data_IF_378514770021
#
_entry.id   IF_378514770021
#
_cell.length_a   1.000
_cell.length_b   1.000
_cell.length_c   1.000
_cell.angle_alpha   90.00
_cell.angle_beta   90.00
_cell.angle_gamma   90.00
#
_symmetry.space_group_name_H-M   'P 1'
#
loop_
_entity.id
_entity.type
_entity.pdbx_description
1 polymer ?
#
# COMPACT_ATOMS: atom_id res chain seq x y z
N UNK A 1 87.53 -47.29 13.81
CA UNK A 1 86.48 -46.20 14.00
C UNK A 1 85.39 -46.55 12.66
N UNK A 2 84.70 -47.78 12.19
CA UNK A 2 84.21 -47.62 11.02
C UNK A 2 82.58 -47.83 11.18
N UNK A 3 82.48 -48.26 12.29
CA UNK A 3 80.88 -49.43 12.69
C UNK A 3 80.26 -47.85 13.07
N UNK A 4 80.31 -46.74 14.07
CA UNK A 4 79.95 -45.88 14.50
C UNK A 4 79.35 -44.71 13.12
N UNK A 5 79.85 -44.39 12.36
CA UNK A 5 79.60 -43.69 11.36
C UNK A 5 78.32 -44.02 10.75
N UNK A 6 78.25 -45.96 10.68
CA UNK A 6 77.23 -46.30 9.66
C UNK A 6 75.86 -46.51 11.13
N UNK A 7 76.20 -46.78 11.81
CA UNK A 7 74.49 -46.91 12.75
C UNK A 7 74.58 -45.38 12.68
N UNK A 8 75.03 -44.37 13.06
CA UNK A 8 74.64 -42.90 12.69
C UNK A 8 73.91 -42.36 11.83
N UNK A 9 74.25 -43.02 10.23
CA UNK A 9 73.91 -42.85 8.81
C UNK A 9 72.16 -43.28 9.25
N UNK A 10 72.17 -45.09 9.26
CA UNK A 10 71.01 -45.18 9.55
C UNK A 10 69.95 -44.77 10.57
N UNK A 11 70.27 -44.60 11.28
CA UNK A 11 69.24 -43.76 12.33
C UNK A 11 69.13 -42.24 11.65
N UNK A 12 69.59 -41.53 10.72
CA UNK A 12 69.35 -40.67 10.01
C UNK A 12 68.55 -41.06 9.03
N UNK A 13 68.40 -42.31 8.29
CA UNK A 13 67.56 -42.37 7.28
C UNK A 13 66.12 -43.70 8.00
N UNK A 14 66.12 -44.16 9.19
CA UNK A 14 65.11 -44.49 9.55
C UNK A 14 63.81 -43.10 10.15
N UNK A 15 64.92 -41.87 10.65
CA UNK A 15 64.37 -40.88 11.23
C UNK A 15 63.49 -39.79 9.91
N UNK A 16 64.41 -39.81 8.77
CA UNK A 16 64.06 -39.54 7.63
C UNK A 16 62.78 -40.25 6.94
N UNK A 17 62.80 -41.48 7.10
CA UNK A 17 61.55 -42.59 6.41
C UNK A 17 60.27 -42.18 7.34
N UNK A 18 60.52 -42.08 8.65
CA UNK A 18 59.52 -41.43 9.74
C UNK A 18 58.89 -40.48 9.13
N UNK A 19 59.46 -39.38 9.64
CA UNK A 19 59.00 -38.28 9.16
C UNK A 19 58.36 -37.94 7.46
N UNK A 20 58.88 -38.47 6.72
CA UNK A 20 57.79 -38.92 5.12
C UNK A 20 56.72 -39.68 5.37
N UNK A 21 56.88 -40.68 6.31
CA UNK A 21 55.68 -41.42 6.66
C UNK A 21 54.61 -40.91 7.45
N UNK A 22 55.15 -39.93 8.11
CA UNK A 22 53.85 -38.78 8.83
C UNK A 22 53.46 -38.03 7.76
N UNK A 23 54.27 -37.03 7.10
CA UNK A 23 53.61 -35.92 6.17
C UNK A 23 52.71 -36.63 5.20
N UNK A 24 53.01 -38.49 4.97
CA UNK A 24 51.97 -38.81 3.60
C UNK A 24 50.67 -39.17 4.71
N UNK A 25 50.73 -39.46 5.34
CA UNK A 25 48.97 -39.99 6.46
C UNK A 25 48.95 -38.66 7.04
N UNK A 26 49.45 -37.92 7.28
CA UNK A 26 48.72 -35.93 7.58
C UNK A 26 48.11 -35.63 6.37
N UNK A 27 48.77 -35.72 5.33
CA UNK A 27 48.28 -35.32 3.82
C UNK A 27 47.13 -36.35 3.59
N UNK A 28 47.23 -37.30 3.75
CA UNK A 28 45.97 -38.13 3.36
C UNK A 28 44.68 -38.03 4.23
N UNK A 29 45.38 -38.15 5.51
CA UNK A 29 44.07 -37.51 5.96
C UNK A 29 43.45 -36.05 6.13
N UNK A 30 44.19 -35.08 5.64
CA UNK A 30 43.75 -33.66 6.04
C UNK A 30 42.74 -34.27 4.37
N UNK A 31 43.70 -34.35 3.13
CA UNK A 31 42.60 -34.39 2.17
C UNK A 31 41.48 -35.57 2.34
N UNK A 32 41.12 -36.49 2.75
CA UNK A 32 39.98 -37.05 3.15
C UNK A 32 39.27 -36.67 3.76
N UNK A 33 39.68 -35.48 5.08
CA UNK A 33 38.89 -34.77 5.86
C UNK A 33 37.98 -33.97 4.71
N UNK A 34 38.92 -32.98 3.87
CA UNK A 34 38.31 -32.06 2.95
C UNK A 34 37.25 -32.45 2.24
N UNK A 35 37.07 -33.81 1.61
CA UNK A 35 36.54 -34.06 0.84
C UNK A 35 35.16 -34.46 0.92
N UNK A 36 35.39 -35.23 2.16
CA UNK A 36 34.23 -35.32 3.33
C UNK A 36 33.20 -34.68 4.10
N UNK A 37 33.83 -33.61 4.33
CA UNK A 37 33.19 -32.58 5.43
C UNK A 37 32.99 -30.80 4.79
N UNK A 38 33.75 -30.51 3.86
CA UNK A 38 33.81 -29.63 3.36
C UNK A 38 33.24 -29.31 1.98
N UNK A 39 33.51 -29.77 1.01
CA UNK A 39 33.32 -30.03 -0.14
C UNK A 39 31.45 -30.22 -0.34
N UNK A 40 31.21 -31.27 0.22
CA UNK A 40 29.45 -31.72 0.36
C UNK A 40 28.94 -30.31 0.67
N UNK A 41 28.83 -29.27 1.64
CA UNK A 41 28.29 -28.42 2.20
C UNK A 41 28.15 -27.07 1.27
N UNK A 42 29.50 -27.06 0.47
CA UNK A 42 29.83 -26.02 -0.63
C UNK A 42 29.36 -26.16 -1.55
N UNK A 43 29.18 -27.82 -2.21
CA UNK A 43 28.35 -28.43 -2.92
C UNK A 43 26.52 -28.09 -3.59
N UNK A 44 26.56 -27.93 -2.12
CA UNK A 44 24.96 -28.08 -1.83
C UNK A 44 24.38 -26.45 -1.86
N UNK A 45 25.28 -25.76 -1.49
CA UNK A 45 24.96 -24.29 -1.30
C UNK A 45 25.33 -23.77 -2.67
N UNK A 46 26.08 -23.88 -3.79
CA UNK A 46 26.60 -23.96 -5.13
C UNK A 46 25.01 -24.18 -5.57
N UNK A 47 24.94 -25.37 -5.64
CA UNK A 47 23.29 -25.92 -6.23
C UNK A 47 22.53 -25.26 -5.86
N UNK A 48 22.02 -24.62 -4.59
CA UNK A 48 20.85 -24.08 -4.15
C UNK A 48 21.31 -22.41 -5.03
N UNK A 49 22.34 -22.12 -4.74
CA UNK A 49 22.04 -20.42 -5.39
C UNK A 49 22.32 -21.10 -7.12
N UNK A 50 22.59 -21.64 -7.50
CA UNK A 50 21.84 -21.75 -8.70
C UNK A 50 20.68 -22.04 -9.38
N UNK A 51 19.70 -22.92 -8.41
CA UNK A 51 18.51 -22.53 -8.39
C UNK A 51 17.85 -21.42 -8.32
N UNK A 52 18.43 -20.80 -6.76
CA UNK A 52 17.88 -19.18 -7.18
C UNK A 52 18.20 -18.39 -7.76
N UNK A 53 19.11 -18.15 -8.97
CA UNK A 53 19.46 -17.53 -9.90
C UNK A 53 18.37 -18.27 -11.20
N UNK A 54 18.53 -18.93 -11.35
CA UNK A 54 17.18 -19.87 -11.98
C UNK A 54 15.89 -19.56 -12.09
N UNK A 55 15.56 -18.59 -10.99
CA UNK A 55 13.87 -18.24 -10.11
C UNK A 55 13.42 -19.22 -9.49
N UNK A 56 14.08 -20.69 -8.85
CA UNK A 56 13.46 -21.53 -7.81
C UNK A 56 13.57 -20.74 -6.20
N UNK A 57 12.95 -20.03 -6.06
CA UNK A 57 13.10 -19.43 -4.72
C UNK A 57 12.69 -20.24 -3.85
N UNK A 58 11.42 -21.40 -3.99
CA UNK A 58 10.89 -22.19 -2.78
C UNK A 58 11.95 -23.36 -2.35
N UNK A 59 13.40 -23.20 -2.94
CA UNK A 59 14.17 -24.13 -2.41
C UNK A 59 14.54 -23.87 -1.34
N UNK A 60 14.55 -25.34 -0.28
CA UNK A 60 15.26 -24.75 1.34
C UNK A 60 16.30 -26.06 1.33
N UNK A 61 17.22 -25.58 1.79
CA UNK A 61 18.82 -26.15 2.12
C UNK A 61 19.00 -26.86 3.19
N UNK A 62 19.02 -28.21 3.73
CA UNK A 62 18.87 -29.00 4.77
C UNK A 62 19.92 -29.29 5.18
N UNK A 63 20.91 -29.32 6.08
CA UNK A 63 22.06 -29.32 6.80
C UNK A 63 21.76 -30.31 7.99
N UNK A 64 21.87 -31.50 8.06
CA UNK A 64 21.79 -32.22 9.64
C UNK A 64 22.68 -32.38 10.49
N UNK A 65 23.97 -31.41 9.66
CA UNK A 65 25.10 -31.75 10.88
C UNK A 65 24.85 -30.17 11.53
N UNK A 66 25.92 -30.27 13.04
CA UNK A 66 25.46 -29.66 14.13
C UNK A 66 27.02 -28.96 14.27
N UNK A 67 27.14 -28.55 12.78
CA UNK A 67 28.65 -27.91 12.61
C UNK A 67 28.62 -26.21 12.19
N UNK A 68 29.49 -26.28 11.51
CA UNK A 68 29.66 -24.27 11.49
C UNK A 68 29.04 -23.95 10.09
N UNK A 69 28.40 -24.90 9.33
CA UNK A 69 28.04 -24.55 8.37
C UNK A 69 26.16 -24.83 8.42
N UNK A 70 25.66 -25.01 9.94
CA UNK A 70 24.21 -24.99 10.39
C UNK A 70 24.25 -23.21 10.43
N UNK A 71 24.89 -22.20 10.56
CA UNK A 71 24.21 -21.10 10.86
C UNK A 71 24.04 -20.32 9.24
N UNK A 72 24.97 -20.84 8.19
CA UNK A 72 25.24 -20.26 6.71
C UNK A 72 23.99 -21.30 6.06
N UNK A 73 23.58 -22.22 6.07
CA UNK A 73 22.34 -23.16 5.51
C UNK A 73 20.66 -21.83 6.05
N UNK A 74 20.81 -21.94 7.21
CA UNK A 74 19.73 -21.17 7.83
C UNK A 74 19.39 -19.48 7.05
N UNK A 75 20.50 -19.01 6.78
CA UNK A 75 21.31 -17.92 6.65
C UNK A 75 20.42 -17.55 5.08
N UNK A 76 20.99 -18.30 4.16
CA UNK A 76 20.60 -18.98 3.10
C UNK A 76 19.36 -18.81 2.66
N UNK A 77 18.50 -20.01 3.66
CA UNK A 77 16.87 -19.94 3.61
C UNK A 77 16.06 -19.00 4.20
N UNK A 78 16.78 -18.26 5.00
CA UNK A 78 16.00 -17.01 5.32
C UNK A 78 16.35 -15.92 4.17
N UNK A 79 17.41 -15.39 3.48
CA UNK A 79 17.41 -15.14 2.05
C UNK A 79 16.60 -15.17 1.14
N UNK A 80 16.83 -16.63 0.61
CA UNK A 80 15.31 -16.76 0.14
C UNK A 80 13.70 -16.66 0.13
N UNK A 81 13.60 -16.72 1.42
CA UNK A 81 12.22 -16.82 1.55
C UNK A 81 12.10 -14.91 1.52
N UNK A 82 12.95 -14.13 2.48
CA UNK A 82 12.90 -12.70 2.05
C UNK A 82 12.77 -12.48 0.72
N UNK A 83 13.86 -12.94 -0.65
CA UNK A 83 13.55 -12.54 -1.62
C UNK A 83 12.10 -12.81 -2.43
N UNK A 84 11.94 -14.11 -1.90
CA UNK A 84 10.42 -14.16 -2.48
C UNK A 84 9.33 -13.64 -1.98
N UNK A 85 8.81 -13.42 -0.20
CA UNK A 85 7.94 -12.40 -0.47
C UNK A 85 8.41 -11.27 -0.87
N UNK A 86 9.27 -10.61 -0.85
CA UNK A 86 9.63 -9.02 -1.78
C UNK A 86 9.30 -9.36 -3.12
N UNK A 87 8.95 -10.23 -3.83
CA UNK A 87 8.88 -10.50 -5.60
C UNK A 87 7.78 -10.63 -5.31
N UNK A 88 7.35 -11.57 -4.77
CA UNK A 88 5.67 -11.46 -4.79
C UNK A 88 4.71 -10.22 -4.38
N UNK A 89 5.50 -9.47 -3.13
CA UNK A 89 5.25 -8.11 -3.00
C UNK A 89 4.75 -6.95 -4.42
N UNK A 90 6.50 -7.05 -5.02
CA UNK A 90 6.22 -6.37 -6.26
C UNK A 90 5.82 -6.95 -7.19
N UNK A 91 5.23 -8.18 -7.70
CA UNK A 91 4.29 -8.44 -8.40
C UNK A 91 2.98 -8.21 -8.32
N UNK A 92 2.26 -8.13 -6.74
CA UNK A 92 0.95 -7.70 -6.55
C UNK A 92 1.13 -6.09 -6.42
N UNK A 93 1.75 -5.43 -6.29
CA UNK A 93 1.68 -4.11 -6.98
C UNK A 93 2.20 -3.56 -8.28
N UNK A 94 2.91 -4.15 -9.02
CA UNK A 94 2.54 -4.37 -10.64
C UNK A 94 1.24 -4.49 -10.87
N UNK A 95 0.98 -5.52 -10.60
CA UNK A 95 -0.72 -6.20 -10.78
C UNK A 95 -1.82 -5.14 -10.65
N UNK A 96 -1.67 -4.77 -9.40
CA UNK A 96 -2.58 -3.62 -8.51
C UNK A 96 -2.76 -2.37 -9.96
N UNK A 97 -1.40 -2.10 -10.39
CA UNK A 97 -1.09 -0.88 -11.29
C UNK A 97 -1.72 -1.18 -12.55
N UNK A 98 -1.16 -2.45 -12.94
CA UNK A 98 -1.92 -2.38 -14.59
C UNK A 98 -3.83 -2.64 -14.31
N UNK A 99 -4.08 -3.07 -13.51
CA UNK A 99 -5.55 -2.95 -13.34
C UNK A 99 -6.09 -1.22 -12.84
N UNK A 100 -5.17 -0.45 -11.76
CA UNK A 100 -5.77 0.92 -12.36
C UNK A 100 -5.57 1.77 -13.82
N UNK A 101 -4.51 1.92 -14.31
CA UNK A 101 -4.62 1.66 -15.56
C UNK A 101 -5.70 1.28 -16.74
N UNK A 102 -6.00 0.33 -16.43
CA UNK A 102 -7.19 -0.21 -17.07
C UNK A 102 -8.12 0.72 -16.61
N UNK A 103 -8.54 0.66 -15.60
CA UNK A 103 -9.70 1.34 -14.65
C UNK A 103 -10.04 2.39 -15.21
N UNK A 104 -8.76 3.00 -15.12
CA UNK A 104 -8.46 4.87 -15.79
C UNK A 104 -8.69 4.68 -16.92
N UNK A 105 -8.46 4.22 -17.76
CA UNK A 105 -8.90 4.68 -19.43
C UNK A 105 -10.14 3.81 -19.58
N UNK A 106 -10.86 3.07 -19.15
CA UNK A 106 -12.31 2.53 -18.97
C UNK A 106 -13.30 3.60 -18.87
N UNK A 107 -13.17 4.67 -17.15
CA UNK A 107 -13.75 5.28 -16.84
C UNK A 107 -13.39 6.98 -17.26
N UNK A 108 -12.50 6.92 -18.16
CA UNK A 108 -11.72 8.26 -19.34
C UNK A 108 -13.05 8.05 -20.23
N UNK A 109 -13.06 7.05 -20.94
CA UNK A 109 -13.36 6.92 -22.30
C UNK A 109 -15.31 6.83 -21.92
N UNK A 110 -15.29 6.52 -21.15
CA UNK A 110 -17.28 6.69 -20.91
C UNK A 110 -17.70 8.04 -20.89
N UNK A 111 -17.27 9.05 -20.13
CA UNK A 111 -18.01 10.61 -20.16
C UNK A 111 -17.16 11.09 -21.63
N UNK A 112 -16.11 10.97 -22.20
CA UNK A 112 -15.74 11.36 -23.56
C UNK A 112 -16.32 10.97 -25.13
N UNK A 113 -16.89 9.43 -25.04
CA UNK A 113 -17.88 8.76 -25.55
C UNK A 113 -18.90 9.98 -25.60
N UNK A 114 -19.90 9.63 -24.62
CA UNK A 114 -21.25 11.02 -24.49
C UNK A 114 -21.00 11.89 -24.98
N UNK A 115 -19.57 12.94 -24.52
CA UNK A 115 -19.17 14.25 -24.68
C UNK A 115 -19.06 14.28 -26.68
N UNK A 116 -18.43 12.96 -27.21
CA UNK A 116 -18.60 12.87 -28.56
C UNK A 116 -20.11 12.95 -29.03
N UNK A 117 -20.53 12.25 -28.49
CA UNK A 117 -21.91 11.32 -29.33
C UNK A 117 -22.72 12.71 -28.95
N UNK A 118 -22.97 13.59 -28.22
CA UNK A 118 -23.38 14.76 -28.16
C UNK A 118 -23.01 15.80 -28.81
N UNK A 119 -21.75 16.52 -29.05
CA UNK A 119 -21.37 17.15 -30.24
C UNK A 119 -21.12 16.62 -31.63
N UNK A 120 -21.16 15.73 -31.93
CA UNK A 120 -21.91 14.49 -33.85
C UNK A 120 -23.41 15.48 -33.17
N UNK A 121 -23.98 14.77 -32.57
CA UNK A 121 -25.41 15.07 -32.72
C UNK A 121 -25.84 17.17 -32.77
N UNK A 122 -25.24 17.55 -32.24
CA UNK A 122 -25.26 19.41 -32.46
C UNK A 122 -24.97 19.67 -33.95
N UNK A 123 -23.52 18.90 -34.11
CA UNK A 123 -23.04 19.41 -35.56
C UNK A 123 -23.95 18.92 -37.04
N UNK A 124 -24.69 17.25 -36.37
CA UNK A 124 -25.36 16.93 -37.84
C UNK A 124 -26.83 17.59 -37.62
N UNK A 125 -27.25 18.28 -36.94
CA UNK A 125 -28.45 19.11 -36.69
C UNK A 125 -29.56 18.07 -35.92
N UNK A 126 -29.39 17.12 -35.40
CA UNK A 126 -30.25 16.27 -34.20
C UNK A 126 -30.61 17.38 -33.16
N UNK A 127 -30.11 18.16 -32.66
CA UNK A 127 -30.34 19.36 -32.30
C UNK A 127 -31.10 20.36 -32.94
N UNK A 128 -32.34 20.16 -33.31
CA UNK A 128 -32.96 20.71 -34.17
C UNK A 128 -33.66 22.15 -33.67
N UNK A 129 -34.05 22.35 -32.12
CA UNK A 129 -34.26 23.31 -31.44
C UNK A 129 -33.14 24.08 -30.52
N UNK A 130 -33.52 25.28 -29.99
CA UNK A 130 -32.44 25.69 -29.31
C UNK A 130 -32.82 25.37 -27.63
N UNK A 131 -33.85 24.84 -27.15
CA UNK A 131 -34.02 23.93 -26.14
C UNK A 131 -33.04 22.68 -26.51
N UNK A 132 -33.41 22.03 -27.18
CA UNK A 132 -32.77 20.99 -27.52
C UNK A 132 -30.81 20.78 -27.06
N UNK A 133 -30.34 22.18 -28.32
CA UNK A 133 -29.48 22.76 -28.52
C UNK A 133 -28.52 23.07 -26.94
N UNK A 134 -28.88 23.54 -26.44
CA UNK A 134 -29.15 24.10 -24.72
C UNK A 134 -28.64 22.70 -23.62
N UNK A 135 -29.68 21.89 -23.81
CA UNK A 135 -29.38 20.58 -23.26
C UNK A 135 -28.25 19.95 -23.72
N UNK A 136 -27.70 19.81 -24.96
CA UNK A 136 -26.49 18.78 -25.19
C UNK A 136 -25.38 19.78 -25.10
N UNK A 137 -25.34 20.86 -24.72
CA UNK A 137 -24.29 21.73 -24.27
C UNK A 137 -24.26 21.48 -23.41
N UNK A 138 -25.29 21.78 -22.49
CA UNK A 138 -24.95 21.12 -20.75
C UNK A 138 -24.96 20.15 -20.36
N UNK A 139 -24.85 18.96 -21.47
CA UNK A 139 -24.41 17.50 -20.94
C UNK A 139 -23.49 17.31 -21.43
N UNK A 140 -22.47 17.89 -22.08
CA UNK A 140 -21.18 17.99 -22.82
C UNK A 140 -20.32 18.99 -21.32
N UNK A 141 -21.10 19.74 -20.84
CA UNK A 141 -20.04 20.79 -19.67
C UNK A 141 -19.96 20.05 -18.65
N UNK A 142 -21.15 19.33 -17.92
CA UNK A 142 -21.13 18.31 -17.17
C UNK A 142 -20.30 16.98 -17.24
N UNK A 143 -19.76 16.50 -18.15
CA UNK A 143 -19.68 15.61 -18.45
C UNK A 143 -18.02 16.21 -18.98
N UNK A 144 -17.60 16.87 -19.39
CA UNK A 144 -16.37 17.57 -19.02
C UNK A 144 -15.78 17.88 -17.45
N UNK A 145 -16.90 18.27 -17.15
CA UNK A 145 -16.39 18.58 -15.20
C UNK A 145 -16.19 17.47 -14.88
N UNK A 146 -16.62 16.24 -14.89
CA UNK A 146 -16.92 14.93 -14.42
C UNK A 146 -15.24 14.69 -14.97
N UNK A 147 -14.94 14.84 -15.87
CA UNK A 147 -13.44 14.42 -16.63
C UNK A 147 -12.05 14.70 -16.11
N UNK A 148 -12.21 16.33 -15.80
CA UNK A 148 -11.45 17.21 -14.79
C UNK A 148 -11.38 16.69 -12.85
N UNK A 149 -12.61 16.45 -12.67
CA UNK A 149 -12.52 16.09 -11.38
C UNK A 149 -11.70 15.04 -11.45
N UNK A 150 -12.07 13.83 -12.28
CA UNK A 150 -11.19 12.44 -12.03
C UNK A 150 -10.11 12.47 -12.30
N UNK A 151 -9.40 13.75 -13.46
CA UNK A 151 -8.10 14.03 -13.24
C UNK A 151 -7.32 14.54 -12.15
N UNK A 152 -8.29 15.20 -11.67
CA UNK A 152 -7.95 15.97 -10.52
C UNK A 152 -7.31 15.16 -9.32
N UNK A 153 -8.39 13.98 -9.31
CA UNK A 153 -8.57 12.76 -8.23
C UNK A 153 -6.80 12.02 -8.48
N UNK A 154 -6.63 11.69 -9.68
CA UNK A 154 -5.77 10.53 -10.48
C UNK A 154 -4.21 11.72 -10.19
N UNK A 155 -4.17 12.50 -10.44
CA UNK A 155 -3.15 13.23 -9.89
C UNK A 155 -3.02 13.77 -8.17
N UNK A 156 -3.94 13.36 -7.68
CA UNK A 156 -3.71 13.59 -6.06
C UNK A 156 -3.26 11.84 -5.66
N UNK A 157 -3.93 11.10 -6.38
CA UNK A 157 -3.49 9.64 -5.95
C UNK A 157 -2.23 9.86 -6.31
N UNK A 158 -1.40 9.93 -7.79
CA UNK A 158 -0.16 9.94 -8.15
C UNK A 158 0.77 10.77 -7.11
N UNK A 159 0.44 12.05 -6.53
CA UNK A 159 1.06 12.73 -5.47
C UNK A 159 1.59 12.02 -4.50
N UNK A 160 0.33 11.38 -3.96
CA UNK A 160 0.16 10.41 -2.32
C UNK A 160 1.41 9.42 -2.91
N UNK A 161 1.32 8.69 -3.72
CA UNK A 161 2.35 7.65 -4.12
C UNK A 161 3.70 8.17 -4.26
N UNK A 162 4.24 9.05 -4.51
CA UNK A 162 5.90 9.82 -4.00
C UNK A 162 5.78 10.02 -2.62
N UNK A 163 4.94 9.84 -1.82
CA UNK A 163 5.37 9.98 -0.50
C UNK A 163 5.29 11.34 0.42
N UNK A 164 5.52 11.15 1.64
CA UNK A 164 5.99 11.78 2.61
C UNK A 164 6.98 13.62 2.66
N UNK A 165 7.28 13.19 1.12
CA UNK A 165 8.23 14.12 0.79
C UNK A 165 7.62 15.62 -0.17
N UNK A 166 6.33 14.96 -0.45
CA UNK A 166 5.35 15.85 -1.18
C UNK A 166 4.71 16.89 -0.43
N UNK A 167 4.53 16.49 0.99
CA UNK A 167 3.77 17.34 1.85
C UNK A 167 4.08 17.75 2.59
N UNK A 168 4.30 18.98 3.23
CA UNK A 168 5.14 19.47 4.67
C UNK A 168 4.43 19.27 5.98
N UNK A 169 5.05 18.13 6.92
CA UNK A 169 4.52 17.84 8.02
C UNK A 169 4.62 19.23 8.83
N UNK A 170 3.94 19.24 9.50
CA UNK A 170 3.35 20.19 10.98
C UNK A 170 2.90 19.86 12.02
N UNK A 171 2.78 20.17 12.89
CA UNK A 171 2.42 20.47 14.13
C UNK A 171 0.75 21.03 14.17
N UNK A 172 -0.43 20.38 14.31
CA UNK A 172 -1.65 20.60 13.84
C UNK A 172 -2.34 20.73 14.90
N UNK A 173 -3.45 21.90 15.06
CA UNK A 173 -4.25 20.63 16.00
C UNK A 173 -5.70 20.54 15.70
N UNK A 174 -6.05 19.15 15.16
CA UNK A 174 -6.75 18.70 14.70
C UNK A 174 -8.24 19.25 15.06
N UNK A 175 -8.65 19.34 16.02
CA UNK A 175 -9.81 20.47 16.77
C UNK A 175 -10.12 21.59 15.73
N UNK A 176 -9.10 22.36 15.82
CA UNK A 176 -9.41 23.60 15.04
C UNK A 176 -9.28 23.03 13.45
N UNK A 177 -8.71 22.33 13.17
CA UNK A 177 -8.68 22.33 11.33
C UNK A 177 -10.22 21.60 10.89
N UNK A 178 -10.71 20.79 11.92
CA UNK A 178 -11.99 20.13 12.28
C UNK A 178 -13.40 21.29 11.98
N UNK A 179 -13.32 22.22 12.59
CA UNK A 179 -13.96 23.89 12.76
C UNK A 179 -13.78 24.30 11.53
N UNK A 180 -12.13 25.17 10.99
CA UNK A 180 -11.97 25.31 9.98
C UNK A 180 -12.95 24.67 8.68
N UNK A 181 -12.64 23.54 8.70
CA UNK A 181 -13.19 22.96 7.67
C UNK A 181 -15.07 22.70 7.39
N UNK A 182 -15.70 22.70 8.34
CA UNK A 182 -17.17 22.93 8.49
C UNK A 182 -17.33 24.29 8.83
N UNK A 183 -16.72 25.12 8.66
CA UNK A 183 -17.09 26.59 8.63
C UNK A 183 -16.98 27.14 7.06
N UNK A 184 -15.95 26.58 6.52
CA UNK A 184 -15.44 27.09 4.94
C UNK A 184 -16.23 26.40 4.39
N UNK A 185 -17.15 25.10 4.24
CA UNK A 185 -17.61 23.89 3.53
C UNK A 185 -19.15 23.78 3.87
N UNK A 186 -19.81 24.49 5.18
CA UNK A 186 -21.30 24.21 5.42
C UNK A 186 -22.06 24.92 4.52
N UNK A 187 -22.02 25.74 3.93
CA UNK A 187 -23.15 26.10 2.76
C UNK A 187 -22.32 25.44 1.13
N UNK A 188 -21.69 25.18 0.81
CA UNK A 188 -21.14 24.49 -0.65
C UNK A 188 -22.23 22.90 0.41
N UNK A 189 -21.94 22.60 1.03
CA UNK A 189 -22.75 21.19 1.27
C UNK A 189 -24.11 21.07 1.45
N UNK A 190 -24.97 22.12 2.39
CA UNK A 190 -25.86 22.83 2.86
C UNK A 190 -26.71 22.91 1.17
N UNK A 191 -26.32 23.15 0.31
CA UNK A 191 -27.06 23.30 -1.08
C UNK A 191 -26.86 21.92 -1.77
N UNK A 192 -26.19 20.86 -1.12
CA UNK A 192 -26.35 19.57 -1.89
C UNK A 192 -27.28 18.92 -1.20
N UNK A 193 -27.51 19.32 0.15
CA UNK A 193 -28.44 19.06 1.09
C UNK A 193 -27.93 17.84 2.30
N UNK A 194 -26.57 18.23 2.96
CA UNK A 194 -25.99 17.51 3.65
C UNK A 194 -25.52 18.66 4.53
N UNK A 195 -26.16 17.76 6.02
CA UNK A 195 -25.64 19.01 6.83
C UNK A 195 -24.11 18.36 7.95
N UNK A 196 -23.41 19.28 8.01
CA UNK A 196 -21.98 18.69 8.63
C UNK A 196 -22.06 19.37 10.07
N UNK A 197 -21.59 18.46 11.03
CA UNK A 197 -21.71 18.67 12.46
C UNK A 197 -20.21 18.28 13.06
N UNK A 198 -19.92 18.69 14.32
CA UNK A 198 -18.55 18.18 14.64
C UNK A 198 -18.94 18.25 16.08
N UNK A 199 -18.10 17.22 16.45
CA UNK A 199 -18.34 17.11 18.10
C UNK A 199 -16.84 17.06 18.99
N UNK A 200 -16.09 17.96 19.14
CA UNK A 200 -14.84 17.73 19.24
C UNK A 200 -14.23 17.79 20.49
N UNK A 201 -13.32 16.95 21.11
CA UNK A 201 -12.20 17.39 21.96
C UNK A 201 -11.46 18.72 22.36
N UNK A 202 -11.28 19.27 23.02
CA UNK A 202 -9.94 20.04 23.36
C UNK A 202 -8.57 20.16 22.75
N UNK A 203 -7.98 20.66 22.18
CA UNK A 203 -7.06 20.86 21.75
C UNK A 203 -6.29 19.33 21.48
N UNK A 204 -6.32 19.30 20.22
CA UNK A 204 -5.93 17.44 19.68
C UNK A 204 -4.55 18.15 18.52
N UNK A 205 -3.64 17.59 19.45
CA UNK A 205 -2.05 18.30 18.70
C UNK A 205 -1.58 16.84 18.07
N UNK A 206 -1.85 17.05 16.52
CA UNK A 206 -1.22 15.58 16.01
C UNK A 206 0.03 16.47 15.12
N UNK A 207 0.78 15.09 14.22
CA UNK A 207 2.31 15.66 13.34
C UNK A 207 0.84 15.16 11.94
N UNK A 208 1.34 16.24 10.80
CA UNK A 208 0.58 16.00 9.97
C UNK A 208 0.40 17.10 9.02
N UNK A 209 -0.53 16.72 8.05
CA UNK A 209 -0.22 17.84 6.99
C UNK A 209 -1.89 18.53 6.65
N UNK A 210 -1.95 19.74 6.55
CA UNK A 210 -3.11 20.40 6.56
C UNK A 210 -4.10 20.14 5.64
N UNK A 211 -3.02 20.02 4.42
CA UNK A 211 -3.28 20.01 3.12
C UNK A 211 -4.14 18.48 3.06
N UNK A 212 -3.60 17.61 3.24
CA UNK A 212 -3.92 15.91 3.38
C UNK A 212 -5.26 15.34 4.54
N UNK A 213 -5.18 16.33 5.60
CA UNK A 213 -6.40 16.65 6.07
C UNK A 213 -7.62 17.23 5.65
N UNK A 214 -7.61 18.25 5.05
CA UNK A 214 -8.42 18.82 3.95
C UNK A 214 -8.94 17.57 2.85
N UNK A 215 -8.26 17.02 2.11
CA UNK A 215 -8.14 16.06 0.61
C UNK A 215 -9.26 14.66 1.88
N UNK A 216 -8.71 14.38 3.07
CA UNK A 216 -9.79 13.26 3.64
C UNK A 216 -11.34 13.69 4.12
N UNK A 217 -11.33 15.10 4.64
CA UNK A 217 -12.31 15.77 4.88
C UNK A 217 -13.39 15.77 3.61
N UNK A 218 -12.81 16.13 2.65
CA UNK A 218 -13.73 16.27 1.41
C UNK A 218 -14.04 15.21 0.18
N UNK A 219 -13.35 14.43 0.83
CA UNK A 219 -13.78 12.99 0.43
C UNK A 219 -14.64 12.49 0.88
N UNK A 220 -14.76 12.20 2.14
CA UNK A 220 -15.69 11.81 2.94
C UNK A 220 -16.80 12.14 2.86
N UNK A 221 -16.80 13.75 2.77
CA UNK A 221 -18.13 14.64 2.82
C UNK A 221 -18.75 14.75 1.51
N UNK A 222 -17.87 14.44 0.54
CA UNK A 222 -18.54 14.20 -0.61
C UNK A 222 -19.54 13.03 -0.66
N UNK A 223 -18.68 11.85 -0.32
CA UNK A 223 -18.75 10.51 -0.48
C UNK A 223 -20.51 10.33 0.25
N UNK A 224 -20.31 11.09 1.46
CA UNK A 224 -22.21 11.15 2.23
C UNK A 224 -22.85 12.26 1.38
N UNK A 225 -22.58 13.10 0.83
CA UNK A 225 -23.26 13.90 0.14
C UNK A 225 -23.87 13.34 -1.23
N UNK A 226 -22.77 11.95 -1.84
CA UNK A 226 -23.53 11.81 -2.66
C UNK A 226 -24.14 10.41 -2.89
N UNK A 227 -24.33 9.64 -1.50
CA UNK A 227 -24.73 8.94 -1.23
C UNK A 227 -25.66 8.88 -0.06
N UNK A 228 -26.35 9.64 0.17
CA UNK A 228 -27.10 10.40 0.98
C UNK A 228 -28.55 9.10 0.68
N UNK A 229 -29.36 9.58 1.63
CA UNK A 229 -30.82 8.95 1.54
C UNK A 229 -31.47 10.17 0.85
N UNK A 230 -32.91 10.04 0.29
CA UNK A 230 -33.58 11.59 -0.19
C UNK A 230 -33.93 12.30 0.83
N UNK A 231 -33.66 13.43 0.83
CA UNK A 231 -33.98 14.43 1.92
C UNK A 231 -32.38 14.94 2.20
N UNK A 232 -32.31 15.56 3.64
CA UNK A 232 -31.41 16.23 4.00
C UNK A 232 -30.30 15.18 4.62
N UNK A 233 -29.21 15.00 4.24
CA UNK A 233 -28.24 14.17 4.98
C UNK A 233 -27.95 14.59 5.85
N UNK A 234 -27.19 14.02 7.26
CA UNK A 234 -25.86 13.94 7.99
C UNK A 234 -24.77 13.81 8.00
N UNK A 235 -23.57 14.86 8.22
CA UNK A 235 -22.00 13.76 8.71
C UNK A 235 -21.77 14.17 9.74
N UNK A 236 -21.53 13.71 10.83
CA UNK A 236 -20.96 13.98 11.96
C UNK A 236 -19.39 14.02 12.33
N UNK A 237 -18.72 14.62 12.16
CA UNK A 237 -17.43 14.34 12.64
C UNK A 237 -17.10 14.70 13.92
N UNK A 238 -16.59 13.74 14.75
CA UNK A 238 -16.34 13.07 16.01
C UNK A 238 -14.89 12.85 16.60
N UNK A 239 -13.98 13.25 17.41
CA UNK A 239 -13.07 13.78 17.75
C UNK A 239 -12.77 13.61 18.94
N UNK A 240 -12.01 12.49 19.37
CA UNK A 240 -11.28 11.97 21.26
C UNK A 240 -10.16 11.68 20.90
N UNK A 241 -10.04 12.47 22.23
CA UNK A 241 -8.40 12.54 22.76
C UNK A 241 -7.88 11.38 23.30
N UNK A 242 -7.40 10.38 22.75
CA UNK A 242 -6.81 9.30 23.14
C UNK A 242 -5.53 9.30 24.02
N UNK A 243 -5.09 7.87 24.74
CA UNK A 243 -3.63 8.07 25.55
C UNK A 243 -2.64 8.85 24.26
N UNK A 244 -2.25 7.66 22.93
CA UNK A 244 -1.36 8.03 22.19
C UNK A 244 -1.33 8.38 20.83
N UNK A 245 -2.95 8.45 20.88
CA UNK A 245 -3.55 8.83 18.91
C UNK A 245 -4.87 9.60 19.42
N UNK A 246 -4.93 10.37 18.14
CA UNK A 246 -6.42 10.70 18.39
C UNK A 246 -7.08 10.20 17.18
N UNK A 247 -8.41 10.42 17.83
CA UNK A 247 -9.20 9.27 17.15
C UNK A 247 -10.59 10.11 16.18
N UNK A 248 -10.21 10.45 15.30
CA UNK A 248 -11.80 10.83 14.26
C UNK A 248 -12.84 9.92 13.90
N UNK A 249 -13.62 9.66 14.30
CA UNK A 249 -15.16 9.09 13.70
C UNK A 249 -15.47 10.12 12.75
N UNK A 250 -15.80 9.43 11.28
CA UNK A 250 -16.51 10.33 10.53
C UNK A 250 -18.38 9.40 10.04
N UNK A 251 -19.13 9.82 10.53
CA UNK A 251 -20.23 8.81 10.57
C UNK A 251 -21.55 9.71 9.41
N UNK A 252 -21.97 9.35 8.91
CA UNK A 252 -23.41 9.21 7.95
C UNK A 252 -24.82 8.90 8.37
N UNK A 253 -25.58 9.35 7.86
CA UNK A 253 -26.52 8.53 7.84
C UNK A 253 -27.46 8.05 6.39
N UNK A 254 -26.12 7.60 5.45
CA UNK A 254 -26.43 7.16 4.29
C UNK A 254 -26.95 5.73 4.48
N UNK A 255 -26.81 5.06 3.74
CA UNK A 255 -27.33 3.36 3.38
C UNK A 255 -26.87 2.76 3.71
N UNK A 256 -25.57 3.14 4.03
CA UNK A 256 -24.34 2.29 4.21
C UNK A 256 -24.04 1.51 3.19
N UNK A 257 -22.87 0.51 3.33
CA UNK A 257 -22.41 -0.80 2.42
C UNK A 257 -22.88 -2.27 2.89
N UNK A 258 -22.99 -2.75 1.52
CA UNK A 258 -23.05 -4.29 1.77
C UNK A 258 -21.81 -4.48 2.82
N UNK A 259 -22.40 -5.41 3.25
CA UNK A 259 -20.59 -6.20 4.31
C UNK A 259 -19.68 -7.03 3.64
N UNK A 260 -20.17 -7.40 2.97
CA UNK A 260 -18.82 -8.12 2.02
C UNK A 260 -17.95 -6.90 0.81
N UNK A 261 -18.51 -5.90 1.33
CA UNK A 261 -17.81 -4.66 0.41
C UNK A 261 -17.39 -3.85 1.26
N UNK A 262 -17.31 -4.04 2.37
CA UNK A 262 -16.19 -2.81 3.84
C UNK A 262 -14.82 -3.56 3.39
N UNK A 263 -14.42 -4.72 3.30
CA UNK A 263 -13.19 -4.93 3.27
C UNK A 263 -12.60 -4.59 1.92
N UNK A 264 -13.19 -3.92 0.92
CA UNK A 264 -12.58 -3.67 -0.53
C UNK A 264 -13.02 -2.21 -0.41
N UNK A 265 -13.47 -1.40 0.61
CA UNK A 265 -14.25 -0.16 0.37
C UNK A 265 -12.73 0.82 -0.12
N UNK A 266 -11.70 0.51 0.52
CA UNK A 266 -10.41 1.03 0.32
C UNK A 266 -9.86 0.76 -0.99
N UNK A 267 -10.34 -0.13 -1.46
CA UNK A 267 -9.30 -0.85 -3.00
C UNK A 267 -9.78 0.46 -4.37
N UNK A 268 -8.42 1.01 -4.81
CA UNK A 268 -9.13 1.23 -6.25
C UNK A 268 -9.63 1.18 -7.24
N UNK A 269 -10.95 2.07 -7.75
CA UNK A 269 -11.99 1.99 -8.23
C UNK A 269 -13.16 0.86 -8.04
N UNK A 270 -13.16 0.48 -6.54
CA UNK A 270 -13.98 -0.21 -6.11
C UNK A 270 -15.54 0.41 -6.23
N UNK A 271 -16.47 -0.28 -6.04
CA UNK A 271 -17.55 0.39 -6.55
C UNK A 271 -18.85 -1.07 -6.00
N UNK A 272 -19.65 -0.44 -4.90
CA UNK A 272 -20.60 -1.59 -5.22
C UNK A 272 -21.69 -1.61 -6.11
N UNK A 273 -22.41 -3.08 -6.65
CA UNK A 273 -23.35 -3.06 -7.61
C UNK A 273 -24.17 -2.41 -7.80
N UNK A 274 -24.81 -1.72 -6.62
CA UNK A 274 -25.86 -0.40 -6.68
C UNK A 274 -25.19 1.06 -7.10
N UNK A 275 -24.19 1.09 -6.46
CA UNK A 275 -23.43 2.32 -7.32
C UNK A 275 -23.11 2.51 -8.42
N UNK A 276 -22.80 1.11 -9.02
CA UNK A 276 -22.64 1.21 -10.82
C UNK A 276 -23.42 1.06 -11.64
N UNK A 277 -24.98 0.63 -10.79
CA UNK A 277 -26.06 0.74 -11.32
C UNK A 277 -26.93 2.33 -11.53
N UNK A 278 -26.75 2.77 -10.38
CA UNK A 278 -26.73 4.60 -10.66
C UNK A 278 -25.68 5.50 -11.49
N UNK A 279 -26.32 6.24 -12.78
CA UNK A 279 -25.30 6.68 -13.50
C UNK A 279 -24.61 8.20 -13.00
N UNK A 280 -24.70 7.78 -11.56
CA UNK A 280 -24.08 9.06 -11.00
C UNK A 280 -22.43 9.12 -10.40
N UNK A 281 -21.94 9.70 -10.83
CA UNK A 281 -20.37 9.97 -11.17
C UNK A 281 -19.76 9.63 -9.46
N UNK A 282 -18.48 8.60 -9.71
CA UNK A 282 -17.79 8.52 -9.17
C UNK A 282 -16.62 7.71 -9.38
N UNK A 283 -15.32 8.27 -9.29
CA UNK A 283 -14.18 7.45 -9.98
C UNK A 283 -14.17 6.10 -8.65
N UNK A 284 -14.39 5.75 -7.81
CA UNK A 284 -13.71 4.72 -7.06
C UNK A 284 -12.84 5.13 -6.40
N UNK A 285 -11.93 6.30 -6.37
CA UNK A 285 -10.77 6.68 -5.51
C UNK A 285 -10.78 7.68 -4.70
N UNK A 286 -12.16 7.85 -4.21
CA UNK A 286 -12.17 9.00 -2.94
C UNK A 286 -11.40 8.04 -1.70
N UNK A 287 -12.18 6.93 -1.46
CA UNK A 287 -11.54 6.06 -0.16
C UNK A 287 -10.02 5.58 -0.21
N UNK A 288 -9.60 5.46 -1.37
CA UNK A 288 -8.17 5.35 -1.39
C UNK A 288 -7.34 5.99 -1.30
N UNK A 289 -7.83 7.31 -1.75
CA UNK A 289 -7.28 8.62 -1.32
C UNK A 289 -7.02 8.66 0.22
N UNK A 290 -8.74 8.91 0.90
CA UNK A 290 -8.71 9.03 2.43
C UNK A 290 -7.43 7.98 2.93
N UNK A 291 -7.42 6.32 2.78
CA UNK A 291 -5.96 5.47 3.36
C UNK A 291 -4.95 6.02 2.95
N UNK A 292 -4.83 6.46 1.94
CA UNK A 292 -3.22 6.70 1.60
C UNK A 292 -3.08 7.96 2.62
N UNK A 293 -3.74 8.91 2.18
CA UNK A 293 -3.45 10.12 2.89
C UNK A 293 -3.36 9.81 4.61
N UNK A 294 -4.10 9.24 4.88
CA UNK A 294 -3.93 8.66 6.19
C UNK A 294 -2.80 7.36 6.84
N UNK A 295 -2.49 6.98 6.09
CA UNK A 295 -1.23 6.07 5.90
C UNK A 295 0.28 7.00 6.22
N UNK A 296 0.38 8.02 5.53
CA UNK A 296 1.40 9.08 4.74
C UNK A 296 1.37 9.87 6.48
N UNK A 297 0.36 10.14 7.45
CA UNK A 297 0.49 11.03 8.38
C UNK A 297 0.75 9.87 9.70
N UNK A 298 1.12 8.44 9.62
CA UNK A 298 1.47 7.25 10.32
C UNK A 298 0.61 6.85 10.83
N UNK A 299 -1.09 7.37 10.35
CA UNK A 299 -2.36 6.94 10.56
C UNK A 299 -2.67 5.54 10.29
N UNK A 300 -3.98 5.00 11.03
CA UNK A 300 -4.98 3.79 10.43
C UNK A 300 -6.26 4.03 10.18
N UNK A 301 -6.63 3.73 9.22
CA UNK A 301 -8.32 3.73 8.74
C UNK A 301 -8.93 2.17 8.62
N UNK A 302 -10.25 2.41 9.32
CA UNK A 302 -11.06 1.25 9.39
C UNK A 302 -12.65 2.28 8.86
N UNK A 303 -13.47 1.13 8.20
CA UNK A 303 -14.85 1.32 8.20
C UNK A 303 -15.78 0.48 8.48
N UNK A 304 -17.03 0.82 9.12
CA UNK A 304 -17.94 -0.31 9.44
C UNK A 304 -19.23 0.47 9.33
N UNK A 305 -20.50 -0.89 9.17
CA UNK A 305 -22.12 0.16 8.98
C UNK A 305 -22.34 0.77 10.55
N UNK A 306 -23.30 1.65 10.17
CA UNK A 306 -24.00 1.91 11.59
C UNK A 306 -25.00 1.35 12.16
N UNK A 307 -25.75 1.22 12.84
CA UNK A 307 -27.30 1.29 12.97
C UNK A 307 -28.01 1.86 13.54
N UNK A 308 -29.33 2.38 13.05
CA UNK A 308 -29.89 1.62 12.02
C UNK A 308 -29.70 1.85 10.37
N UNK A 309 -28.60 2.52 10.26
CA UNK A 309 -28.29 3.03 8.84
C UNK A 309 -27.10 3.99 8.98
N UNK A 310 -26.01 3.35 8.21
CA UNK A 310 -25.33 4.31 7.43
C UNK A 310 -23.41 4.11 7.43
N UNK A 311 -22.73 4.97 7.18
CA UNK A 311 -21.13 4.29 7.40
C UNK A 311 -20.36 5.24 8.50
N UNK A 312 -19.76 4.94 9.36
CA UNK A 312 -18.87 4.96 10.07
C UNK A 312 -17.31 5.13 9.94
N UNK A 313 -16.38 5.81 9.25
CA UNK A 313 -15.25 5.58 9.26
C UNK A 313 -14.09 6.23 10.37
N UNK A 314 -13.58 5.74 10.93
CA UNK A 314 -12.59 5.35 11.77
C UNK A 314 -11.55 5.88 11.44
N UNK A 315 -10.77 6.91 11.71
CA UNK A 315 -9.18 7.39 11.63
C UNK A 315 -8.34 7.87 12.97
N UNK A 316 -7.22 6.73 12.56
CA UNK A 316 -6.14 7.28 14.37
C UNK A 316 -5.47 7.52 13.57
N UNK A 317 -4.65 8.60 14.13
CA UNK A 317 -3.28 9.73 13.84
C UNK A 317 -2.88 9.72 15.18
N UNK A 318 -1.27 9.61 15.16
CA UNK A 318 -0.60 9.64 16.27
C UNK A 318 -0.68 10.93 16.98
N UNK A 319 -0.36 10.91 18.33
CA UNK A 319 -0.76 12.33 18.88
C UNK A 319 0.72 13.25 18.37
N UNK A 320 1.21 14.71 18.32
CA UNK A 320 1.76 15.32 18.29
C UNK A 320 2.87 14.92 19.77
N UNK A 321 4.22 14.01 20.21
CA UNK A 321 4.60 13.97 21.18
C UNK A 321 4.53 12.48 21.73
N UNK A 322 3.93 11.74 21.03
CA UNK A 322 3.80 10.25 21.53
C UNK A 322 5.08 9.57 21.20
N UNK A 323 5.74 8.94 22.00
CA UNK A 323 6.88 8.39 21.61
C UNK A 323 6.40 7.19 20.81
N UNK A 324 7.51 6.99 20.34
CA UNK A 324 7.32 5.31 19.31
C UNK A 324 7.97 4.72 20.56
N UNK A 325 7.13 3.92 21.16
CA UNK A 325 7.86 2.54 21.77
C UNK A 325 8.00 1.35 20.78
#
# INVERSE_FOLDING_TARGET
MSTGRTIRAMKRWSIGGIILLIILLTSRFLSSFMIRHIVPPLETLKQGAMEVQEGNLSIRLVHKGNDEYRPVFRAFNLMTEKLSLSLTEREEEEQKRKELIASISHDIRTPLTVIRAYAEGLRDGVADTEEKKEKYLSVICRRADDLDRMINQLFDLSRLDIGAKAYTEETLDLSAVLHDFIEENRNSFKEKGLVLSAETAEHVPIRGSRLLLNRILMNLASNSAKYKTAGEGHLLLHLEKGNNEAVLTVTDDGPGVPETSLRHLFEAFYRTDKARSRTEDGSGLGMTIVQKAVRLMNGTVTAENVIPHGLCVEIKIPLAGGSKT
#
